data_IF_415425897607
#
_entry.id   IF_415425897607
#
_cell.length_a   1.000
_cell.length_b   1.000
_cell.length_c   1.000
_cell.angle_alpha   90.00
_cell.angle_beta   90.00
_cell.angle_gamma   90.00
#
_symmetry.space_group_name_H-M   'P 1'
#
loop_
_entity.id
_entity.type
_entity.pdbx_description
1 polymer ?
2 non-polymer ?
3 water ?
#
# COMPACT_ATOMS: atom_id res chain seq x y z
N UNK A 1 30.53 18.85 10.30
CA UNK A 1 29.56 18.13 9.44
C UNK A 1 30.01 16.69 9.27
N UNK A 2 29.21 15.93 8.53
CA UNK A 2 29.48 14.52 8.25
C UNK A 2 29.92 14.43 6.79
N UNK A 3 31.23 14.32 6.59
CA UNK A 3 31.80 14.14 5.26
C UNK A 3 31.35 15.26 4.32
N UNK A 4 31.19 16.46 4.86
CA UNK A 4 30.88 17.65 4.07
C UNK A 4 29.64 17.45 3.22
N UNK A 5 28.46 17.50 3.84
CA UNK A 5 27.20 17.52 3.13
C UNK A 5 26.37 16.26 3.30
N UNK A 6 26.96 15.17 3.77
CA UNK A 6 26.19 13.95 3.92
C UNK A 6 25.40 13.98 5.22
N UNK A 7 24.43 13.07 5.32
CA UNK A 7 23.51 13.00 6.44
C UNK A 7 23.52 11.57 6.99
N UNK A 8 23.68 11.37 8.29
CA UNK A 8 23.60 10.00 8.84
C UNK A 8 22.23 9.41 8.60
N UNK A 9 22.17 8.11 8.34
CA UNK A 9 20.89 7.41 8.28
C UNK A 9 20.14 7.60 9.60
N UNK A 10 18.81 7.73 9.51
CA UNK A 10 17.97 7.67 10.70
C UNK A 10 17.86 6.21 11.14
N UNK A 11 17.76 5.94 12.46
CA UNK A 11 17.53 4.55 12.91
C UNK A 11 16.39 3.84 12.22
N UNK A 12 15.30 4.56 11.89
CA UNK A 12 14.19 3.94 11.18
C UNK A 12 14.64 3.48 9.80
N UNK A 13 15.34 4.36 9.07
CA UNK A 13 15.89 3.98 7.76
C UNK A 13 16.67 2.68 7.89
N UNK A 14 17.53 2.61 8.91
CA UNK A 14 18.47 1.51 9.03
C UNK A 14 17.77 0.18 9.30
N UNK A 15 16.63 0.21 10.01
CA UNK A 15 15.86 -1.02 10.23
C UNK A 15 15.51 -1.67 8.90
N UNK A 16 14.97 -0.89 7.96
CA UNK A 16 14.44 -1.47 6.73
C UNK A 16 15.54 -1.92 5.78
N UNK A 17 16.72 -1.32 5.85
CA UNK A 17 17.86 -1.84 5.10
C UNK A 17 18.40 -3.12 5.72
N UNK A 18 18.53 -3.15 7.06
CA UNK A 18 19.15 -4.32 7.71
C UNK A 18 18.29 -5.57 7.60
N UNK A 19 16.95 -5.42 7.58
CA UNK A 19 16.05 -6.57 7.56
C UNK A 19 15.76 -7.09 6.16
N UNK A 20 16.18 -6.37 5.13
CA UNK A 20 15.93 -6.79 3.76
C UNK A 20 16.78 -8.02 3.45
N UNK A 21 16.16 -9.04 2.87
CA UNK A 21 16.83 -10.22 2.38
C UNK A 21 16.29 -10.56 0.99
N UNK A 22 16.92 -11.52 0.33
CA UNK A 22 16.48 -11.95 -1.00
C UNK A 22 14.99 -12.24 -1.03
N UNK A 23 14.51 -12.99 -0.04
CA UNK A 23 13.12 -13.44 -0.06
C UNK A 23 12.14 -12.35 0.36
N UNK A 24 12.60 -11.22 0.92
CA UNK A 24 11.69 -10.18 1.42
C UNK A 24 12.24 -8.79 1.13
N UNK A 25 12.06 -8.29 -0.10
CA UNK A 25 12.39 -6.90 -0.39
C UNK A 25 11.62 -5.96 0.53
N UNK A 26 12.24 -4.83 0.85
CA UNK A 26 11.69 -3.91 1.83
C UNK A 26 11.27 -2.59 1.19
N UNK A 27 10.83 -2.61 -0.08
CA UNK A 27 10.28 -1.43 -0.74
C UNK A 27 8.75 -1.40 -0.64
N UNK A 28 8.19 -0.21 -0.79
CA UNK A 28 6.75 -0.05 -0.94
C UNK A 28 6.50 0.50 -2.35
N UNK A 29 5.22 0.54 -2.75
CA UNK A 29 4.88 0.98 -4.08
C UNK A 29 3.49 1.59 -4.15
N UNK A 30 3.29 2.44 -5.17
CA UNK A 30 1.98 2.99 -5.49
C UNK A 30 1.63 2.76 -6.94
N UNK A 31 0.42 2.26 -7.19
CA UNK A 31 -0.12 2.08 -8.53
C UNK A 31 -1.07 3.24 -8.80
N UNK A 32 -0.67 4.15 -9.69
CA UNK A 32 -1.45 5.33 -10.06
C UNK A 32 -2.20 5.06 -11.35
N UNK A 33 -3.52 5.25 -11.39
CA UNK A 33 -4.31 5.16 -12.62
C UNK A 33 -4.71 6.57 -13.05
N UNK A 34 -4.30 6.97 -14.24
CA UNK A 34 -4.58 8.31 -14.78
C UNK A 34 -5.55 8.22 -15.95
N UNK A 35 -6.47 9.17 -16.01
CA UNK A 35 -7.39 9.31 -17.13
C UNK A 35 -6.74 10.26 -18.15
N UNK A 36 -6.58 9.80 -19.38
CA UNK A 36 -6.04 10.69 -20.42
C UNK A 36 -6.98 11.88 -20.61
N UNK A 37 -6.47 13.12 -20.72
CA UNK A 37 -7.38 14.27 -20.82
C UNK A 37 -8.35 14.17 -21.99
N UNK A 38 -9.50 14.79 -21.81
CA UNK A 38 -10.54 14.69 -22.83
C UNK A 38 -10.09 15.33 -24.12
N UNK A 39 -9.33 16.43 -24.04
CA UNK A 39 -8.88 17.16 -25.21
C UNK A 39 -7.43 16.86 -25.57
N UNK A 40 -6.90 15.72 -25.18
CA UNK A 40 -5.50 15.40 -25.40
C UNK A 40 -5.25 14.85 -26.82
N UNK A 41 -4.11 15.18 -27.42
CA UNK A 41 -3.75 14.55 -28.70
C UNK A 41 -3.45 13.06 -28.50
N UNK A 42 -3.47 12.33 -29.61
CA UNK A 42 -3.16 10.90 -29.54
C UNK A 42 -1.71 10.62 -29.14
N UNK A 43 -0.86 11.64 -29.15
CA UNK A 43 0.53 11.50 -28.75
C UNK A 43 0.80 12.01 -27.35
N UNK A 44 -0.24 12.09 -26.50
CA UNK A 44 -0.06 12.65 -25.17
C UNK A 44 1.03 11.92 -24.39
N UNK A 45 0.96 10.58 -24.36
CA UNK A 45 1.96 9.79 -23.63
C UNK A 45 3.33 9.87 -24.30
N UNK A 46 3.38 9.64 -25.60
CA UNK A 46 4.65 9.72 -26.32
C UNK A 46 5.35 11.05 -26.03
N UNK A 47 4.61 12.16 -26.04
CA UNK A 47 5.20 13.47 -25.79
C UNK A 47 5.62 13.64 -24.35
N UNK A 48 4.83 13.13 -23.40
CA UNK A 48 5.19 13.26 -21.99
C UNK A 48 6.47 12.48 -21.69
N UNK A 49 6.58 11.26 -22.21
CA UNK A 49 7.79 10.46 -22.01
C UNK A 49 8.96 11.09 -22.76
N UNK A 50 8.71 11.64 -23.94
CA UNK A 50 9.81 12.27 -24.68
C UNK A 50 10.35 13.48 -23.92
N UNK A 51 9.46 14.29 -23.34
CA UNK A 51 9.93 15.39 -22.51
C UNK A 51 10.79 14.88 -21.35
N UNK A 52 10.42 13.74 -20.77
CA UNK A 52 11.23 13.12 -19.72
C UNK A 52 12.61 12.74 -20.29
N UNK A 53 12.63 12.01 -21.41
CA UNK A 53 13.87 11.47 -21.93
C UNK A 53 14.87 12.58 -22.28
N UNK A 54 14.39 13.74 -22.73
CA UNK A 54 15.30 14.82 -23.13
C UNK A 54 15.55 15.83 -22.02
N UNK A 55 14.85 15.72 -20.89
CA UNK A 55 14.98 16.75 -19.86
C UNK A 55 16.41 16.86 -19.36
N UNK A 56 16.81 18.08 -19.07
CA UNK A 56 18.10 18.34 -18.43
C UNK A 56 17.97 18.61 -16.93
N UNK A 57 16.76 18.53 -16.38
CA UNK A 57 16.55 18.77 -14.95
C UNK A 57 17.06 17.60 -14.13
N UNK A 58 17.53 17.92 -12.93
CA UNK A 58 18.18 16.95 -12.02
C UNK A 58 17.19 16.56 -10.93
N UNK A 59 17.17 15.30 -10.48
CA UNK A 59 16.31 14.93 -9.37
C UNK A 59 16.58 15.78 -8.14
N UNK A 60 15.53 16.10 -7.41
CA UNK A 60 15.63 16.85 -6.16
C UNK A 60 15.50 15.86 -5.01
N UNK A 61 15.93 16.19 -3.80
CA UNK A 61 15.78 15.25 -2.71
C UNK A 61 14.32 14.91 -2.51
N UNK A 62 14.02 13.66 -2.12
CA UNK A 62 14.96 12.59 -1.77
C UNK A 62 15.45 11.77 -2.97
N UNK A 63 15.00 12.11 -4.17
CA UNK A 63 15.26 11.26 -5.33
C UNK A 63 16.72 11.30 -5.77
N UNK A 64 17.47 12.30 -5.37
CA UNK A 64 18.89 12.35 -5.67
C UNK A 64 19.75 11.80 -4.53
N UNK A 65 19.14 11.20 -3.50
CA UNK A 65 19.89 10.66 -2.37
C UNK A 65 20.26 9.19 -2.61
N UNK A 66 21.48 8.82 -2.24
CA UNK A 66 21.96 7.45 -2.37
C UNK A 66 22.79 7.06 -1.15
N UNK A 67 22.90 5.76 -0.93
CA UNK A 67 23.61 5.28 0.24
C UNK A 67 25.13 5.40 0.07
N UNK A 68 25.82 5.75 1.17
CA UNK A 68 27.28 5.77 1.22
C UNK A 68 27.66 5.38 2.66
N UNK A 69 27.88 4.10 2.87
CA UNK A 69 28.09 3.63 4.24
C UNK A 69 26.81 3.80 5.04
N UNK A 70 26.92 4.31 6.26
CA UNK A 70 25.75 4.59 7.06
C UNK A 70 25.27 6.04 6.89
N UNK A 71 25.34 6.56 5.66
CA UNK A 71 25.05 7.96 5.39
C UNK A 71 24.30 8.08 4.06
N UNK A 72 23.51 9.15 3.96
CA UNK A 72 22.89 9.55 2.71
C UNK A 72 23.81 10.55 2.03
N UNK A 73 24.16 10.27 0.79
CA UNK A 73 25.02 11.10 -0.06
C UNK A 73 24.20 11.53 -1.28
N UNK A 74 24.73 12.46 -2.05
CA UNK A 74 24.05 12.97 -3.25
C UNK A 74 24.52 12.21 -4.49
N UNK A 75 23.55 11.81 -5.32
CA UNK A 75 23.82 11.17 -6.60
C UNK A 75 24.27 12.24 -7.59
N UNK A 76 25.50 12.12 -8.03
CA UNK A 76 26.07 13.12 -8.92
C UNK A 76 25.94 12.77 -10.39
N UNK A 77 25.34 11.61 -10.75
CA UNK A 77 25.22 11.24 -12.17
C UNK A 77 23.91 10.47 -12.35
N UNK A 78 22.81 11.21 -12.51
CA UNK A 78 21.50 10.59 -12.71
C UNK A 78 21.52 9.71 -13.95
N UNK A 79 21.10 8.45 -13.79
CA UNK A 79 21.06 7.42 -14.84
C UNK A 79 19.59 7.10 -15.13
N UNK A 80 19.00 7.85 -16.08
CA UNK A 80 17.56 7.75 -16.35
C UNK A 80 17.15 6.30 -16.64
N UNK A 81 17.89 5.63 -17.51
CA UNK A 81 17.48 4.30 -17.94
C UNK A 81 17.69 3.23 -16.87
N UNK A 82 18.33 3.58 -15.75
CA UNK A 82 18.28 2.68 -14.60
C UNK A 82 16.96 2.85 -13.87
N UNK A 83 16.50 4.09 -13.72
CA UNK A 83 15.36 4.38 -12.86
C UNK A 83 14.02 4.32 -13.59
N UNK A 84 14.01 4.39 -14.93
CA UNK A 84 12.79 4.69 -15.67
C UNK A 84 12.51 3.67 -16.76
N UNK A 85 11.24 3.25 -16.86
CA UNK A 85 10.77 2.35 -17.91
C UNK A 85 9.46 2.87 -18.50
N UNK A 86 9.35 2.87 -19.84
CA UNK A 86 8.11 3.16 -20.56
C UNK A 86 7.76 1.91 -21.37
N UNK A 87 6.66 1.24 -21.02
CA UNK A 87 6.16 0.08 -21.77
C UNK A 87 4.66 0.22 -22.03
N UNK A 88 4.13 -0.70 -22.83
CA UNK A 88 2.71 -0.74 -23.16
C UNK A 88 2.15 -2.12 -22.84
N UNK A 89 0.91 -2.14 -22.33
CA UNK A 89 0.15 -3.39 -22.23
C UNK A 89 -0.38 -3.78 -23.61
N UNK A 90 -0.21 -5.02 -24.03
CA UNK A 90 -0.80 -5.44 -25.32
C UNK A 90 -2.33 -5.36 -25.33
N UNK A 91 -2.87 -5.09 -26.50
CA UNK A 91 -4.32 -4.97 -26.64
C UNK A 91 -5.02 -6.21 -26.10
N UNK A 92 -6.16 -6.07 -25.39
CA UNK A 92 -6.92 -4.86 -25.05
C UNK A 92 -6.59 -4.20 -23.69
N UNK A 93 -5.49 -4.60 -23.06
CA UNK A 93 -5.04 -3.91 -21.86
C UNK A 93 -5.92 -4.02 -20.64
N UNK A 94 -6.43 -5.21 -20.35
CA UNK A 94 -7.32 -5.40 -19.20
C UNK A 94 -6.57 -5.24 -17.89
N UNK A 95 -7.31 -4.86 -16.85
CA UNK A 95 -6.75 -4.71 -15.50
C UNK A 95 -6.11 -6.01 -15.02
N UNK A 96 -6.68 -7.16 -15.40
CA UNK A 96 -6.08 -8.46 -15.01
C UNK A 96 -4.60 -8.50 -15.36
N UNK A 97 -4.26 -8.16 -16.61
CA UNK A 97 -2.88 -8.22 -17.06
C UNK A 97 -2.02 -7.09 -16.47
N UNK A 98 -2.62 -5.94 -16.20
CA UNK A 98 -1.88 -4.89 -15.50
C UNK A 98 -1.39 -5.40 -14.14
N UNK A 99 -2.28 -6.07 -13.38
CA UNK A 99 -1.92 -6.55 -12.03
C UNK A 99 -0.90 -7.69 -12.09
N UNK A 100 -0.98 -8.53 -13.11
CA UNK A 100 0.09 -9.51 -13.33
C UNK A 100 1.43 -8.80 -13.49
N UNK A 101 1.47 -7.76 -14.31
CA UNK A 101 2.71 -7.05 -14.55
C UNK A 101 3.23 -6.40 -13.25
N UNK A 102 2.33 -5.78 -12.47
CA UNK A 102 2.75 -5.15 -11.23
C UNK A 102 3.21 -6.21 -10.20
N UNK A 103 2.50 -7.33 -10.11
CA UNK A 103 2.94 -8.42 -9.23
C UNK A 103 4.39 -8.79 -9.52
N UNK A 104 4.73 -8.95 -10.79
CA UNK A 104 6.11 -9.30 -11.16
C UNK A 104 7.09 -8.21 -10.76
N UNK A 105 6.76 -6.95 -11.06
CA UNK A 105 7.67 -5.84 -10.78
C UNK A 105 7.86 -5.63 -9.27
N UNK A 106 6.80 -5.80 -8.47
CA UNK A 106 6.94 -5.59 -7.03
C UNK A 106 7.82 -6.64 -6.38
N UNK A 107 8.20 -7.69 -7.10
CA UNK A 107 8.99 -8.78 -6.54
C UNK A 107 10.49 -8.49 -6.52
N UNK A 108 10.98 -7.50 -7.27
CA UNK A 108 12.43 -7.37 -7.53
C UNK A 108 13.10 -6.33 -6.61
N UNK A 109 14.30 -6.66 -6.14
CA UNK A 109 15.03 -5.79 -5.24
C UNK A 109 15.48 -4.50 -5.92
N UNK A 110 15.60 -3.44 -5.14
CA UNK A 110 16.22 -2.21 -5.58
C UNK A 110 17.74 -2.28 -5.41
N UNK A 111 18.45 -1.81 -6.42
CA UNK A 111 19.91 -1.77 -6.40
C UNK A 111 20.39 -0.67 -5.47
N UNK A 112 21.22 -1.03 -4.49
CA UNK A 112 21.68 -0.05 -3.50
C UNK A 112 22.80 0.84 -4.00
N UNK A 113 23.30 0.61 -5.21
CA UNK A 113 24.32 1.49 -5.75
C UNK A 113 23.76 2.81 -6.28
N UNK A 114 22.43 2.96 -6.37
CA UNK A 114 21.80 4.17 -6.90
C UNK A 114 20.67 4.60 -5.97
N UNK A 115 20.12 5.79 -6.18
CA UNK A 115 18.94 6.19 -5.38
C UNK A 115 17.90 5.10 -5.43
N UNK A 116 17.22 4.88 -4.31
CA UNK A 116 16.40 3.68 -4.07
C UNK A 116 14.95 3.89 -4.51
N UNK A 117 14.77 4.10 -5.82
CA UNK A 117 13.43 4.25 -6.40
C UNK A 117 13.47 3.93 -7.89
N UNK A 118 12.32 3.49 -8.43
CA UNK A 118 12.13 3.32 -9.88
C UNK A 118 10.72 3.79 -10.24
N UNK A 119 10.54 4.14 -11.52
CA UNK A 119 9.28 4.66 -12.07
C UNK A 119 8.96 3.94 -13.37
N UNK A 120 7.77 3.34 -13.44
CA UNK A 120 7.23 2.66 -14.63
C UNK A 120 6.05 3.47 -15.16
N UNK A 121 6.04 3.74 -16.46
CA UNK A 121 4.87 4.28 -17.15
C UNK A 121 4.32 3.17 -18.06
N UNK A 122 3.08 2.79 -17.84
CA UNK A 122 2.45 1.70 -18.58
C UNK A 122 1.29 2.28 -19.38
N UNK A 123 1.42 2.36 -20.69
CA UNK A 123 0.35 2.87 -21.54
C UNK A 123 -0.57 1.73 -22.01
N UNK A 124 -1.71 2.11 -22.59
CA UNK A 124 -2.62 1.12 -23.17
C UNK A 124 -3.60 0.45 -22.23
N UNK A 125 -3.86 1.03 -21.05
CA UNK A 125 -4.82 0.47 -20.10
C UNK A 125 -6.23 0.67 -20.62
N UNK A 126 -7.09 -0.34 -20.45
CA UNK A 126 -8.46 -0.25 -20.95
C UNK A 126 -9.18 0.97 -20.37
N UNK A 127 -10.02 1.59 -21.19
CA UNK A 127 -10.78 2.73 -20.72
C UNK A 127 -10.10 4.05 -20.86
N UNK A 128 -9.18 4.18 -21.81
CA UNK A 128 -8.50 5.46 -22.08
C UNK A 128 -7.65 5.91 -20.88
N UNK A 129 -6.92 4.98 -20.27
CA UNK A 129 -6.10 5.29 -19.10
C UNK A 129 -4.64 4.89 -19.33
N UNK A 130 -3.75 5.48 -18.52
CA UNK A 130 -2.36 5.03 -18.40
C UNK A 130 -2.03 4.91 -16.92
N UNK A 131 -1.03 4.09 -16.61
CA UNK A 131 -0.65 3.81 -15.23
C UNK A 131 0.79 4.23 -14.98
N UNK A 132 1.05 4.71 -13.76
CA UNK A 132 2.39 4.87 -13.23
C UNK A 132 2.55 3.94 -12.02
N UNK A 133 3.61 3.15 -11.99
CA UNK A 133 3.95 2.33 -10.83
C UNK A 133 5.28 2.87 -10.27
N UNK A 134 5.23 3.48 -9.10
CA UNK A 134 6.40 4.09 -8.47
C UNK A 134 6.82 3.22 -7.28
N UNK A 135 8.02 2.62 -7.37
CA UNK A 135 8.61 1.79 -6.32
C UNK A 135 9.66 2.61 -5.56
N UNK A 136 9.59 2.58 -4.22
CA UNK A 136 10.49 3.38 -3.39
C UNK A 136 10.75 2.64 -2.07
N UNK A 137 12.00 2.66 -1.62
CA UNK A 137 12.39 1.87 -0.45
C UNK A 137 11.79 2.47 0.81
N UNK A 138 11.38 1.59 1.73
CA UNK A 138 10.84 2.05 3.02
C UNK A 138 11.92 2.74 3.86
N UNK A 139 13.20 2.53 3.51
CA UNK A 139 14.26 3.28 4.18
C UNK A 139 14.17 4.77 3.86
N UNK A 140 13.46 5.14 2.81
CA UNK A 140 13.26 6.54 2.46
C UNK A 140 11.92 7.09 2.92
N UNK A 141 10.81 6.36 2.74
CA UNK A 141 9.47 6.81 3.12
C UNK A 141 8.60 5.66 3.57
N UNK A 142 7.70 5.93 4.52
CA UNK A 142 6.55 5.08 4.75
C UNK A 142 5.37 5.62 3.92
N UNK A 143 4.15 5.11 4.16
CA UNK A 143 3.02 5.50 3.33
C UNK A 143 2.66 6.97 3.46
N UNK A 144 2.64 7.48 4.68
CA UNK A 144 2.28 8.87 4.90
C UNK A 144 3.29 9.81 4.26
N UNK A 145 4.58 9.53 4.43
CA UNK A 145 5.60 10.36 3.77
C UNK A 145 5.51 10.23 2.25
N UNK A 146 5.22 9.02 1.74
CA UNK A 146 5.01 8.86 0.31
C UNK A 146 3.86 9.72 -0.20
N UNK A 147 2.76 9.76 0.56
CA UNK A 147 1.61 10.57 0.13
C UNK A 147 1.99 12.04 0.05
N UNK A 148 2.80 12.52 0.99
CA UNK A 148 3.25 13.91 0.93
C UNK A 148 4.10 14.16 -0.32
N UNK A 149 4.93 13.19 -0.71
CA UNK A 149 5.69 13.32 -1.96
C UNK A 149 4.77 13.38 -3.16
N UNK A 150 3.72 12.55 -3.16
CA UNK A 150 2.75 12.54 -4.26
C UNK A 150 2.10 13.92 -4.39
N UNK A 151 1.67 14.49 -3.25
CA UNK A 151 1.00 15.78 -3.27
C UNK A 151 1.95 16.90 -3.66
N UNK A 152 3.25 16.77 -3.36
CA UNK A 152 4.18 17.82 -3.79
C UNK A 152 4.48 17.74 -5.29
N UNK A 153 4.57 16.52 -5.84
CA UNK A 153 5.00 16.33 -7.22
C UNK A 153 3.87 16.44 -8.24
N UNK A 154 2.62 16.19 -7.87
CA UNK A 154 1.48 16.34 -8.76
C UNK A 154 0.76 17.65 -8.45
N UNK A 155 -0.18 18.02 -9.32
CA UNK A 155 -0.90 19.28 -9.21
C UNK A 155 -2.36 19.06 -8.84
N UNK A 156 -2.92 20.01 -8.08
CA UNK A 156 -4.34 20.09 -7.85
C UNK A 156 -5.07 20.87 -8.93
N UNK A 157 -4.35 21.48 -9.88
CA UNK A 157 -4.92 22.34 -10.91
C UNK A 157 -4.90 21.61 -12.24
N UNK A 158 -6.08 21.32 -12.78
CA UNK A 158 -6.16 20.57 -14.03
C UNK A 158 -5.56 21.34 -15.20
N UNK A 159 -5.39 22.66 -15.08
CA UNK A 159 -4.87 23.45 -16.18
C UNK A 159 -3.35 23.56 -16.18
N UNK A 160 -2.68 23.20 -15.08
CA UNK A 160 -1.23 23.38 -15.01
C UNK A 160 -0.51 22.33 -15.86
N UNK A 161 0.44 22.79 -16.66
CA UNK A 161 1.22 21.91 -17.54
C UNK A 161 2.56 21.59 -16.92
N UNK A 162 2.94 20.30 -16.96
CA UNK A 162 4.17 19.85 -16.33
C UNK A 162 5.36 20.26 -17.19
N UNK A 163 6.35 20.86 -16.55
CA UNK A 163 7.57 21.30 -17.22
C UNK A 163 8.80 20.50 -16.83
N UNK A 164 8.72 19.65 -15.82
CA UNK A 164 9.84 18.82 -15.41
C UNK A 164 9.30 17.46 -14.97
N UNK A 165 10.16 16.46 -14.94
CA UNK A 165 9.71 15.14 -14.49
C UNK A 165 9.29 15.22 -13.04
N UNK A 166 8.43 14.30 -12.59
CA UNK A 166 7.90 14.38 -11.21
C UNK A 166 8.98 14.41 -10.14
N UNK A 167 10.06 13.67 -10.33
CA UNK A 167 11.15 13.60 -9.36
C UNK A 167 12.05 14.82 -9.38
N UNK A 168 11.66 15.88 -10.08
CA UNK A 168 12.41 17.14 -10.09
C UNK A 168 11.59 18.31 -9.56
N UNK A 169 10.39 18.06 -9.04
CA UNK A 169 9.47 19.14 -8.68
C UNK A 169 9.89 19.78 -7.35
N UNK A 170 9.75 21.10 -7.28
CA UNK A 170 10.13 21.88 -6.10
C UNK A 170 11.54 21.53 -5.64
N UNK A 223 0.18 -13.03 25.89
CA UNK A 223 0.95 -12.03 25.13
C UNK A 223 1.15 -12.46 23.67
N UNK A 224 1.03 -13.77 23.41
CA UNK A 224 1.11 -14.36 22.07
C UNK A 224 -0.14 -15.22 21.87
N UNK A 225 -1.23 -14.59 21.46
CA UNK A 225 -2.52 -15.26 21.33
C UNK A 225 -2.89 -15.63 19.90
N UNK A 226 -2.01 -15.37 18.94
CA UNK A 226 -2.34 -15.60 17.54
C UNK A 226 -2.08 -17.06 17.16
N UNK A 227 -3.03 -17.72 16.50
CA UNK A 227 -2.84 -19.13 16.11
C UNK A 227 -1.87 -19.26 14.95
N UNK A 228 -1.37 -20.49 14.74
CA UNK A 228 -0.67 -20.81 13.50
C UNK A 228 -1.65 -20.81 12.34
N UNK A 229 -1.15 -20.44 11.16
CA UNK A 229 -1.99 -20.35 9.96
C UNK A 229 -1.10 -20.23 8.73
N UNK A 230 -1.71 -20.44 7.57
CA UNK A 230 -0.96 -20.39 6.32
C UNK A 230 -0.48 -18.98 6.01
N UNK A 231 -1.04 -17.97 6.67
CA UNK A 231 -0.53 -16.60 6.57
C UNK A 231 0.86 -16.47 7.18
N UNK A 232 1.19 -17.34 8.13
CA UNK A 232 2.38 -17.22 8.98
C UNK A 232 3.35 -18.35 8.64
N UNK A 233 4.17 -18.08 7.63
CA UNK A 233 4.91 -19.08 6.87
C UNK A 233 6.11 -18.34 6.27
N UNK A 234 7.23 -19.03 6.13
CA UNK A 234 8.36 -18.43 5.40
C UNK A 234 7.93 -18.08 3.97
N UNK A 235 8.46 -16.98 3.43
CA UNK A 235 7.98 -16.45 2.15
C UNK A 235 9.06 -16.57 1.09
N UNK A 236 8.61 -16.55 -0.17
CA UNK A 236 9.47 -16.40 -1.34
C UNK A 236 9.50 -14.94 -1.76
N UNK A 237 10.35 -14.63 -2.75
CA UNK A 237 10.38 -13.26 -3.27
C UNK A 237 9.22 -12.97 -4.24
N UNK A 238 8.63 -13.98 -4.86
CA UNK A 238 7.60 -13.74 -5.88
C UNK A 238 6.28 -13.28 -5.27
N UNK A 239 5.71 -12.21 -5.83
CA UNK A 239 4.55 -11.56 -5.24
C UNK A 239 3.29 -11.72 -6.08
N UNK A 240 2.13 -11.60 -5.41
CA UNK A 240 0.85 -11.42 -6.07
C UNK A 240 0.22 -10.15 -5.51
N UNK A 241 -0.11 -9.20 -6.39
CA UNK A 241 -0.78 -7.96 -6.05
C UNK A 241 -2.21 -8.01 -6.59
N UNK A 242 -3.19 -7.74 -5.72
CA UNK A 242 -4.59 -7.70 -6.09
C UNK A 242 -5.19 -6.40 -5.54
N UNK A 243 -5.70 -5.55 -6.43
CA UNK A 243 -6.14 -4.21 -6.09
C UNK A 243 -7.56 -3.95 -6.61
N UNK A 244 -8.36 -3.21 -5.84
CA UNK A 244 -9.71 -2.89 -6.28
C UNK A 244 -10.21 -1.68 -5.50
N UNK A 245 -11.01 -0.83 -6.19
CA UNK A 245 -11.65 0.34 -5.57
C UNK A 245 -13.05 -0.04 -5.09
N UNK A 246 -13.39 0.43 -3.88
CA UNK A 246 -14.75 0.32 -3.36
C UNK A 246 -15.30 1.70 -2.99
N UNK A 247 -16.62 1.88 -3.13
CA UNK A 247 -17.27 3.14 -2.74
C UNK A 247 -17.34 3.25 -1.22
N UNK A 248 -16.66 4.26 -0.67
CA UNK A 248 -16.64 4.41 0.79
C UNK A 248 -18.01 4.71 1.37
N UNK A 249 -18.91 5.29 0.58
CA UNK A 249 -20.25 5.59 1.11
C UNK A 249 -21.03 4.31 1.48
N UNK A 250 -20.70 3.16 0.88
CA UNK A 250 -21.32 1.90 1.31
C UNK A 250 -20.94 1.56 2.75
N UNK A 251 -19.67 1.74 3.10
CA UNK A 251 -19.23 1.52 4.48
C UNK A 251 -19.83 2.58 5.41
N UNK A 252 -19.93 3.81 4.93
CA UNK A 252 -20.55 4.88 5.73
C UNK A 252 -22.02 4.55 6.04
N UNK A 253 -22.75 4.05 5.05
CA UNK A 253 -24.16 3.73 5.26
C UNK A 253 -24.30 2.59 6.27
N UNK A 254 -23.44 1.58 6.18
CA UNK A 254 -23.49 0.46 7.13
C UNK A 254 -23.17 0.96 8.54
N UNK A 255 -22.13 1.78 8.68
CA UNK A 255 -21.74 2.30 9.99
C UNK A 255 -22.86 3.08 10.64
N UNK A 256 -23.53 3.95 9.87
CA UNK A 256 -24.62 4.74 10.43
C UNK A 256 -25.77 3.83 10.87
N UNK A 257 -26.13 2.84 10.04
CA UNK A 257 -27.28 1.98 10.37
C UNK A 257 -27.05 1.17 11.64
N UNK A 258 -25.82 0.67 11.85
CA UNK A 258 -25.50 -0.17 13.00
C UNK A 258 -24.83 0.60 14.14
N UNK A 259 -24.73 1.93 14.03
CA UNK A 259 -24.19 2.78 15.09
C UNK A 259 -22.78 2.37 15.49
N UNK A 260 -21.92 2.20 14.47
CA UNK A 260 -20.49 1.94 14.65
C UNK A 260 -19.70 2.89 13.75
N UNK A 261 -18.38 2.77 13.79
CA UNK A 261 -17.50 3.60 12.97
C UNK A 261 -17.27 2.93 11.62
N UNK A 262 -16.85 3.75 10.64
CA UNK A 262 -16.46 3.19 9.34
C UNK A 262 -15.32 2.20 9.51
N UNK A 263 -14.35 2.54 10.37
CA UNK A 263 -13.24 1.63 10.65
C UNK A 263 -13.74 0.29 11.17
N UNK A 264 -14.72 0.32 12.08
CA UNK A 264 -15.30 -0.93 12.58
C UNK A 264 -15.82 -1.79 11.42
N UNK A 265 -16.56 -1.16 10.48
CA UNK A 265 -17.17 -1.90 9.39
C UNK A 265 -16.10 -2.45 8.46
N UNK A 266 -15.10 -1.64 8.13
CA UNK A 266 -14.05 -2.09 7.22
C UNK A 266 -13.37 -3.33 7.79
N UNK A 267 -13.03 -3.28 9.09
CA UNK A 267 -12.35 -4.41 9.71
C UNK A 267 -13.23 -5.65 9.74
N UNK A 268 -14.53 -5.49 9.96
CA UNK A 268 -15.45 -6.62 9.94
C UNK A 268 -15.60 -7.19 8.54
N UNK A 269 -15.60 -6.32 7.51
CA UNK A 269 -15.61 -6.79 6.13
C UNK A 269 -14.34 -7.61 5.84
N UNK A 270 -13.19 -7.12 6.31
CA UNK A 270 -11.96 -7.88 6.12
C UNK A 270 -12.06 -9.22 6.85
N UNK A 271 -12.60 -9.23 8.06
CA UNK A 271 -12.65 -10.47 8.84
C UNK A 271 -13.47 -11.54 8.12
N UNK A 272 -14.69 -11.18 7.71
CA UNK A 272 -15.53 -12.15 7.04
C UNK A 272 -14.92 -12.66 5.75
N UNK A 273 -14.27 -11.76 4.99
CA UNK A 273 -13.62 -12.15 3.76
C UNK A 273 -12.47 -13.12 4.02
N UNK A 274 -11.66 -12.86 5.06
CA UNK A 274 -10.55 -13.75 5.41
C UNK A 274 -11.06 -15.10 5.87
N UNK A 275 -12.13 -15.10 6.65
CA UNK A 275 -12.73 -16.35 7.10
C UNK A 275 -13.21 -17.17 5.90
N UNK A 276 -13.92 -16.53 4.95
CA UNK A 276 -14.40 -17.25 3.78
C UNK A 276 -13.23 -17.81 2.95
N UNK A 277 -12.19 -17.00 2.74
CA UNK A 277 -11.06 -17.43 1.92
C UNK A 277 -10.35 -18.61 2.56
N UNK A 278 -10.07 -18.50 3.85
CA UNK A 278 -9.39 -19.59 4.54
C UNK A 278 -10.25 -20.84 4.55
N UNK A 279 -11.56 -20.68 4.76
CA UNK A 279 -12.42 -21.85 4.73
C UNK A 279 -12.41 -22.54 3.37
N UNK A 280 -12.34 -21.73 2.29
CA UNK A 280 -12.33 -22.32 0.95
C UNK A 280 -11.08 -23.14 0.70
N UNK A 281 -10.01 -22.94 1.47
CA UNK A 281 -8.81 -23.73 1.35
C UNK A 281 -8.63 -24.67 2.55
N UNK A 282 -9.71 -24.91 3.30
CA UNK A 282 -9.68 -25.78 4.49
C UNK A 282 -8.53 -25.40 5.42
N UNK A 283 -8.35 -24.11 5.64
CA UNK A 283 -7.22 -23.59 6.40
C UNK A 283 -7.66 -22.54 7.42
N UNK A 284 -8.91 -22.59 7.86
CA UNK A 284 -9.36 -21.64 8.89
C UNK A 284 -8.92 -22.13 10.27
N UNK A 285 -8.07 -21.40 10.99
CA UNK A 285 -7.67 -21.86 12.33
C UNK A 285 -8.86 -21.89 13.31
N UNK A 286 -8.73 -22.73 14.36
CA UNK A 286 -9.80 -22.78 15.36
C UNK A 286 -9.89 -21.48 16.14
N UNK A 287 -8.76 -20.95 16.62
CA UNK A 287 -8.75 -19.66 17.31
C UNK A 287 -8.93 -18.52 16.30
N UNK A 288 -9.45 -17.35 16.73
CA UNK A 288 -9.58 -16.24 15.80
C UNK A 288 -8.23 -15.65 15.42
N UNK A 289 -8.15 -15.10 14.20
CA UNK A 289 -6.97 -14.35 13.80
C UNK A 289 -6.87 -13.09 14.63
N UNK A 290 -5.65 -12.73 15.01
CA UNK A 290 -5.32 -11.47 15.66
C UNK A 290 -4.63 -10.59 14.62
N UNK A 291 -4.96 -9.29 14.60
CA UNK A 291 -4.39 -8.37 13.63
C UNK A 291 -3.98 -7.05 14.29
N UNK A 292 -2.90 -6.47 13.76
CA UNK A 292 -2.55 -5.09 14.04
C UNK A 292 -3.39 -4.19 13.12
N UNK A 293 -4.25 -3.35 13.68
CA UNK A 293 -5.25 -2.62 12.89
C UNK A 293 -5.25 -1.15 13.27
N UNK A 294 -5.81 -0.27 12.44
CA UNK A 294 -5.90 1.14 12.80
C UNK A 294 -6.98 1.38 13.85
N UNK A 295 -6.79 2.43 14.63
CA UNK A 295 -7.83 2.87 15.55
C UNK A 295 -8.92 3.71 14.87
N UNK A 296 -8.65 4.22 13.66
CA UNK A 296 -9.58 5.08 12.92
C UNK A 296 -9.31 4.95 11.44
N UNK A 297 -10.15 5.59 10.63
CA UNK A 297 -10.01 5.51 9.18
C UNK A 297 -9.34 6.74 8.57
N UNK A 298 -9.38 7.91 9.25
CA UNK A 298 -8.66 9.10 8.78
C UNK A 298 -8.01 9.92 9.89
N UNK A 299 -8.23 9.61 11.16
CA UNK A 299 -7.70 10.41 12.26
C UNK A 299 -8.28 11.82 12.23
N UNK A 304 -3.92 15.51 10.46
CA UNK A 304 -3.10 16.68 10.76
C UNK A 304 -1.63 16.30 10.86
N UNK A 305 -0.99 15.99 9.73
CA UNK A 305 0.40 15.52 9.70
C UNK A 305 0.56 14.34 10.67
N UNK A 306 -0.38 13.41 10.61
CA UNK A 306 -0.51 12.38 11.62
C UNK A 306 -0.53 10.99 11.01
N UNK A 307 0.11 10.06 11.71
CA UNK A 307 0.01 8.63 11.43
C UNK A 307 -0.95 8.02 12.44
N UNK A 308 -1.90 7.22 11.95
CA UNK A 308 -2.96 6.70 12.80
C UNK A 308 -2.40 5.70 13.81
N UNK A 309 -2.85 5.81 15.06
CA UNK A 309 -2.47 4.84 16.08
C UNK A 309 -2.91 3.43 15.67
N UNK A 310 -2.06 2.43 15.92
CA UNK A 310 -2.32 1.05 15.53
C UNK A 310 -2.57 0.18 16.77
N UNK A 311 -3.48 -0.80 16.64
CA UNK A 311 -4.03 -1.55 17.77
C UNK A 311 -3.95 -3.05 17.49
N UNK A 312 -3.61 -3.83 18.51
CA UNK A 312 -3.70 -5.28 18.42
C UNK A 312 -5.13 -5.71 18.73
N UNK A 313 -5.82 -6.34 17.77
CA UNK A 313 -7.26 -6.60 17.89
C UNK A 313 -7.63 -8.03 17.47
N UNK A 314 -8.75 -8.51 18.04
CA UNK A 314 -9.32 -9.81 17.76
C UNK A 314 -10.25 -9.70 16.56
N UNK A 315 -9.92 -10.41 15.46
CA UNK A 315 -10.76 -10.30 14.27
C UNK A 315 -11.96 -11.22 14.30
N UNK A 316 -12.04 -12.13 15.26
CA UNK A 316 -13.25 -12.95 15.49
C UNK A 316 -13.62 -13.81 14.28
N UNK A 317 -12.63 -14.28 13.53
CA UNK A 317 -12.87 -15.11 12.34
C UNK A 317 -13.39 -16.50 12.67
N UNK A 318 -13.50 -16.85 13.93
CA UNK A 318 -14.03 -18.15 14.36
C UNK A 318 -15.54 -18.11 14.59
N UNK A 319 -16.16 -16.93 14.48
CA UNK A 319 -17.61 -16.78 14.59
C UNK A 319 -18.26 -16.80 13.21
N UNK A 320 -19.44 -17.42 13.13
CA UNK A 320 -20.07 -17.59 11.83
C UNK A 320 -21.12 -16.52 11.48
N UNK A 321 -21.32 -15.51 12.32
CA UNK A 321 -22.33 -14.47 12.09
C UNK A 321 -21.68 -13.10 11.91
N UNK A 322 -22.05 -12.33 10.86
CA UNK A 322 -21.33 -11.06 10.63
C UNK A 322 -21.54 -10.04 11.74
N UNK A 323 -22.76 -9.95 12.28
CA UNK A 323 -23.00 -9.04 13.38
C UNK A 323 -22.20 -9.45 14.61
N UNK A 324 -22.05 -10.76 14.85
CA UNK A 324 -21.23 -11.23 15.97
C UNK A 324 -19.78 -10.84 15.78
N UNK A 325 -19.24 -11.07 14.57
CA UNK A 325 -17.88 -10.66 14.26
C UNK A 325 -17.70 -9.16 14.48
N UNK A 326 -18.64 -8.36 13.97
CA UNK A 326 -18.56 -6.91 14.10
C UNK A 326 -18.56 -6.51 15.57
N UNK A 327 -19.39 -7.16 16.36
CA UNK A 327 -19.48 -6.80 17.78
C UNK A 327 -18.17 -7.10 18.51
N UNK A 328 -17.59 -8.28 18.29
CA UNK A 328 -16.34 -8.61 18.95
C UNK A 328 -15.22 -7.67 18.53
N UNK A 329 -15.15 -7.36 17.23
CA UNK A 329 -14.11 -6.47 16.71
C UNK A 329 -14.23 -5.09 17.31
N UNK A 330 -15.44 -4.53 17.33
CA UNK A 330 -15.62 -3.18 17.85
C UNK A 330 -15.16 -3.11 19.30
N UNK A 331 -15.59 -4.08 20.12
CA UNK A 331 -15.18 -4.11 21.52
C UNK A 331 -13.67 -4.23 21.66
N UNK A 332 -13.07 -5.13 20.90
CA UNK A 332 -11.63 -5.34 20.98
C UNK A 332 -10.85 -4.07 20.63
N UNK A 333 -11.25 -3.39 19.54
CA UNK A 333 -10.59 -2.14 19.14
C UNK A 333 -10.75 -1.09 20.24
N UNK A 334 -11.93 -1.01 20.84
CA UNK A 334 -12.17 -0.02 21.89
C UNK A 334 -11.35 -0.31 23.14
N UNK A 335 -11.23 -1.59 23.51
CA UNK A 335 -10.73 -2.00 24.82
C UNK A 335 -9.33 -2.57 24.82
N UNK A 336 -8.73 -2.81 23.66
CA UNK A 336 -7.38 -3.37 23.61
C UNK A 336 -6.41 -2.49 24.38
N UNK A 337 -5.49 -3.12 25.09
CA UNK A 337 -4.45 -2.40 25.81
C UNK A 337 -3.13 -2.31 25.04
N UNK A 338 -3.00 -3.01 23.91
CA UNK A 338 -1.80 -2.94 23.06
C UNK A 338 -2.04 -1.89 21.99
N UNK A 339 -1.75 -0.63 22.33
CA UNK A 339 -1.96 0.51 21.44
C UNK A 339 -0.61 1.17 21.17
N UNK A 340 -0.32 1.43 19.89
CA UNK A 340 0.99 1.90 19.44
C UNK A 340 0.83 3.23 18.70
N UNK A 341 1.04 4.33 19.42
CA UNK A 341 1.04 5.63 18.78
C UNK A 341 2.21 5.73 17.80
N UNK A 342 2.06 6.58 16.79
CA UNK A 342 3.09 6.78 15.77
C UNK A 342 3.25 8.26 15.49
N UNK A 343 3.38 9.04 16.57
CA UNK A 343 3.49 10.49 16.47
C UNK A 343 4.92 10.99 16.56
N UNK A 344 5.81 10.25 17.23
CA UNK A 344 7.20 10.65 17.40
C UNK A 344 8.12 9.60 16.78
N UNK A 345 9.36 10.00 16.51
CA UNK A 345 10.34 9.09 15.93
C UNK A 345 10.47 7.84 16.79
N UNK A 346 10.62 8.03 18.10
CA UNK A 346 10.74 6.89 19.02
C UNK A 346 9.53 5.99 18.94
N UNK A 347 8.33 6.59 18.93
CA UNK A 347 7.11 5.80 18.81
C UNK A 347 7.09 5.02 17.50
N UNK A 348 7.43 5.68 16.39
CA UNK A 348 7.47 5.00 15.09
C UNK A 348 8.53 3.92 15.09
N UNK A 349 9.71 4.23 15.65
CA UNK A 349 10.75 3.21 15.80
C UNK A 349 10.22 1.97 16.51
N UNK A 350 9.58 2.16 17.66
CA UNK A 350 9.11 1.02 18.45
C UNK A 350 8.01 0.26 17.72
N UNK A 351 7.11 0.98 17.05
CA UNK A 351 6.10 0.30 16.23
C UNK A 351 6.78 -0.55 15.18
N UNK A 352 7.79 0.02 14.51
CA UNK A 352 8.47 -0.70 13.45
C UNK A 352 9.12 -1.98 13.98
N UNK A 353 9.65 -1.94 15.19
CA UNK A 353 10.27 -3.13 15.77
C UNK A 353 9.22 -4.20 16.05
N UNK A 354 8.07 -3.81 16.63
CA UNK A 354 6.98 -4.76 16.86
C UNK A 354 6.59 -5.45 15.58
N UNK A 355 6.42 -4.68 14.49
CA UNK A 355 5.81 -5.21 13.28
C UNK A 355 6.81 -5.97 12.43
N UNK A 356 8.03 -5.46 12.30
CA UNK A 356 8.98 -6.04 11.37
C UNK A 356 10.03 -6.90 12.04
N UNK A 357 10.14 -6.84 13.36
CA UNK A 357 11.03 -7.71 14.12
C UNK A 357 10.41 -8.20 15.41
N UNK A 358 9.20 -8.77 15.32
CA UNK A 358 8.50 -9.16 16.54
C UNK A 358 9.22 -10.26 17.33
N UNK A 359 9.17 -10.14 18.66
CA UNK A 359 9.60 -11.24 19.51
C UNK A 359 8.65 -12.43 19.35
N UNK A 360 9.15 -13.62 19.70
CA UNK A 360 8.38 -14.85 19.58
C UNK A 360 8.35 -15.64 20.87
N UNK A 361 7.52 -16.68 20.88
CA UNK A 361 7.36 -17.53 22.05
C UNK A 361 8.56 -18.45 22.23
N UNK A 372 3.05 -16.62 17.44
CA UNK A 372 3.36 -15.22 17.14
C UNK A 372 2.36 -14.30 17.84
N UNK A 373 2.63 -13.00 17.75
CA UNK A 373 1.79 -12.00 18.42
C UNK A 373 0.54 -11.65 17.62
N UNK A 374 0.66 -11.62 16.29
CA UNK A 374 -0.45 -11.28 15.41
C UNK A 374 -0.30 -12.07 14.12
N UNK A 375 -1.41 -12.21 13.40
CA UNK A 375 -1.42 -12.96 12.14
C UNK A 375 -1.18 -12.09 10.92
N UNK A 376 -1.56 -10.80 10.97
CA UNK A 376 -1.37 -9.89 9.84
C UNK A 376 -1.52 -8.46 10.33
N UNK A 377 -1.11 -7.54 9.46
CA UNK A 377 -1.25 -6.10 9.65
C UNK A 377 -2.26 -5.58 8.63
N UNK A 378 -3.25 -4.83 9.09
CA UNK A 378 -4.18 -4.14 8.18
C UNK A 378 -3.88 -2.65 8.30
N UNK A 379 -3.22 -2.07 7.28
CA UNK A 379 -2.73 -0.71 7.34
C UNK A 379 -3.67 0.24 6.60
N UNK A 380 -3.65 1.50 7.04
CA UNK A 380 -4.43 2.56 6.45
C UNK A 380 -3.50 3.72 6.12
N UNK A 381 -3.43 4.11 4.86
CA UNK A 381 -2.63 5.24 4.42
C UNK A 381 -3.56 6.29 3.82
N UNK A 382 -3.92 7.32 4.56
CA UNK A 382 -4.85 8.32 4.03
C UNK A 382 -4.32 9.00 2.78
N UNK A 383 -5.21 9.12 1.78
CA UNK A 383 -4.91 9.83 0.56
C UNK A 383 -5.61 11.19 0.53
N UNK A 384 -5.33 11.98 -0.49
CA UNK A 384 -5.93 13.31 -0.56
C UNK A 384 -7.44 13.24 -0.75
N UNK A 385 -8.11 14.30 -0.27
CA UNK A 385 -9.55 14.41 -0.47
C UNK A 385 -9.93 15.09 -1.79
N UNK A 386 -8.98 15.87 -2.41
CA UNK A 386 -9.20 16.56 -3.68
C UNK A 386 -8.41 15.92 -4.83
N UNK A 387 -8.94 15.90 -6.05
CA UNK A 387 -8.23 15.21 -7.14
C UNK A 387 -6.86 15.80 -7.44
N UNK A 388 -5.97 14.95 -7.94
CA UNK A 388 -4.67 15.36 -8.43
C UNK A 388 -4.62 15.16 -9.94
N UNK A 389 -3.67 15.85 -10.58
CA UNK A 389 -3.52 15.86 -12.03
C UNK A 389 -2.05 15.80 -12.41
N UNK A 390 -1.77 15.21 -13.57
CA UNK A 390 -0.45 15.21 -14.19
C UNK A 390 -0.60 15.75 -15.61
N UNK A 391 -0.15 17.00 -15.82
CA UNK A 391 -0.22 17.63 -17.13
C UNK A 391 -1.64 17.57 -17.67
N UNK A 392 -2.62 17.77 -16.79
CA UNK A 392 -4.01 17.73 -17.14
C UNK A 392 -4.70 16.37 -17.00
N UNK A 393 -3.94 15.28 -16.91
CA UNK A 393 -4.51 13.94 -16.76
C UNK A 393 -4.95 13.71 -15.31
N UNK A 394 -6.23 13.40 -15.10
CA UNK A 394 -6.76 13.22 -13.75
C UNK A 394 -6.29 11.90 -13.13
N UNK A 395 -5.81 11.96 -11.89
CA UNK A 395 -5.56 10.77 -11.10
C UNK A 395 -6.89 10.14 -10.73
N UNK A 396 -7.24 9.03 -11.38
CA UNK A 396 -8.52 8.39 -11.16
C UNK A 396 -8.52 7.42 -9.99
N UNK A 397 -7.36 6.85 -9.67
CA UNK A 397 -7.25 5.82 -8.63
C UNK A 397 -5.80 5.69 -8.18
N UNK A 398 -5.63 5.29 -6.92
CA UNK A 398 -4.32 5.19 -6.26
C UNK A 398 -4.32 4.00 -5.30
N UNK A 399 -3.54 2.97 -5.60
CA UNK A 399 -3.53 1.74 -4.81
C UNK A 399 -2.17 1.52 -4.13
N UNK A 400 -2.15 1.19 -2.83
CA UNK A 400 -0.88 0.94 -2.13
C UNK A 400 -0.45 -0.53 -2.22
N UNK A 401 0.85 -0.73 -2.36
CA UNK A 401 1.47 -2.06 -2.35
C UNK A 401 2.57 -2.07 -1.29
N UNK A 402 2.37 -2.84 -0.21
CA UNK A 402 3.27 -2.80 0.94
C UNK A 402 4.18 -4.05 0.99
N UNK A 403 4.56 -4.48 2.20
CA UNK A 403 5.68 -5.40 2.41
C UNK A 403 5.17 -6.70 3.00
N UNK A 404 5.56 -7.83 2.42
CA UNK A 404 5.41 -9.12 3.07
C UNK A 404 6.78 -9.62 3.53
N UNK A 405 6.77 -10.44 4.57
CA UNK A 405 8.03 -10.98 5.07
C UNK A 405 7.81 -12.32 5.76
N UNK A 406 8.92 -12.95 6.15
CA UNK A 406 8.82 -14.23 6.84
C UNK A 406 7.85 -14.13 8.00
N UNK A 407 6.92 -15.09 8.07
CA UNK A 407 5.92 -15.12 9.12
C UNK A 407 4.73 -14.20 8.91
N UNK A 408 4.68 -13.42 7.79
CA UNK A 408 3.58 -12.49 7.45
C UNK A 408 3.43 -12.47 5.92
N UNK A 409 2.82 -13.52 5.40
CA UNK A 409 2.72 -13.72 3.96
C UNK A 409 1.62 -12.89 3.30
N UNK A 410 0.77 -12.18 4.05
CA UNK A 410 -0.29 -11.33 3.51
C UNK A 410 -0.28 -9.99 4.21
N UNK A 411 -0.31 -8.92 3.42
CA UNK A 411 -0.48 -7.57 3.95
C UNK A 411 -1.68 -6.94 3.26
N UNK A 412 -2.55 -6.30 4.02
CA UNK A 412 -3.69 -5.54 3.52
C UNK A 412 -3.40 -4.08 3.84
N UNK A 413 -3.42 -3.21 2.82
CA UNK A 413 -3.25 -1.78 3.01
C UNK A 413 -4.35 -1.07 2.22
N UNK A 414 -4.87 0.00 2.82
CA UNK A 414 -5.98 0.74 2.23
C UNK A 414 -5.68 2.22 2.24
N UNK A 415 -6.17 2.90 1.22
CA UNK A 415 -6.02 4.33 1.05
C UNK A 415 -7.40 4.92 0.71
N UNK A 416 -7.79 5.99 1.42
CA UNK A 416 -8.98 6.76 1.07
C UNK A 416 -8.60 7.85 0.07
N UNK A 417 -9.34 7.93 -1.03
CA UNK A 417 -9.11 8.92 -2.08
C UNK A 417 -10.41 9.19 -2.82
N UNK A 418 -10.88 10.44 -2.78
CA UNK A 418 -12.08 10.86 -3.53
C UNK A 418 -13.33 10.10 -3.09
N UNK A 419 -13.45 9.85 -1.80
CA UNK A 419 -14.57 9.09 -1.25
C UNK A 419 -14.58 7.64 -1.74
N UNK A 420 -13.43 7.11 -2.17
CA UNK A 420 -13.26 5.70 -2.49
C UNK A 420 -12.37 5.05 -1.43
N UNK A 421 -12.54 3.75 -1.24
CA UNK A 421 -11.64 2.92 -0.44
C UNK A 421 -10.78 2.13 -1.43
N UNK A 422 -9.50 2.51 -1.54
CA UNK A 422 -8.57 1.88 -2.48
C UNK A 422 -7.84 0.75 -1.75
N UNK A 423 -8.14 -0.50 -2.11
CA UNK A 423 -7.62 -1.68 -1.40
C UNK A 423 -6.44 -2.25 -2.16
N UNK A 424 -5.31 -2.43 -1.48
CA UNK A 424 -4.13 -3.05 -2.07
C UNK A 424 -3.71 -4.30 -1.29
N UNK A 425 -3.91 -5.47 -1.87
CA UNK A 425 -3.56 -6.75 -1.25
C UNK A 425 -2.24 -7.23 -1.85
N UNK A 426 -1.26 -7.55 -1.00
CA UNK A 426 0.03 -8.05 -1.45
C UNK A 426 0.39 -9.32 -0.67
N UNK A 427 0.79 -10.37 -1.39
CA UNK A 427 1.06 -11.65 -0.74
C UNK A 427 2.23 -12.39 -1.38
N UNK A 428 2.82 -13.29 -0.60
CA UNK A 428 3.71 -14.29 -1.18
C UNK A 428 2.89 -15.17 -2.12
N UNK A 429 3.40 -15.28 -3.35
CA UNK A 429 2.69 -15.99 -4.39
C UNK A 429 2.49 -17.45 -4.02
N UNK A 430 3.47 -18.04 -3.33
CA UNK A 430 3.45 -19.47 -3.10
C UNK A 430 2.81 -19.85 -1.77
N UNK A 431 2.74 -18.95 -0.80
CA UNK A 431 2.07 -19.27 0.46
C UNK A 431 0.55 -19.23 0.32
N UNK A 432 0.03 -18.26 -0.44
CA UNK A 432 -1.41 -18.02 -0.53
C UNK A 432 -1.86 -18.15 -1.98
N UNK A 433 -2.15 -19.35 -2.42
CA UNK A 433 -2.61 -19.53 -3.79
C UNK A 433 -3.96 -18.86 -4.01
N UNK A 434 -4.15 -18.35 -5.22
CA UNK A 434 -5.42 -17.74 -5.62
C UNK A 434 -5.81 -16.63 -4.66
N UNK A 435 -4.82 -15.91 -4.14
CA UNK A 435 -5.11 -14.86 -3.17
C UNK A 435 -6.06 -13.82 -3.75
N UNK A 436 -6.08 -13.65 -5.08
CA UNK A 436 -6.95 -12.64 -5.67
C UNK A 436 -8.44 -12.88 -5.40
N UNK A 437 -8.81 -14.12 -5.02
CA UNK A 437 -10.21 -14.39 -4.66
C UNK A 437 -10.69 -13.52 -3.50
N UNK A 438 -9.76 -12.99 -2.70
CA UNK A 438 -10.13 -12.15 -1.57
C UNK A 438 -10.90 -10.92 -2.02
N UNK A 439 -10.63 -10.40 -3.24
CA UNK A 439 -11.37 -9.24 -3.75
C UNK A 439 -12.85 -9.60 -3.91
N UNK A 440 -13.15 -10.82 -4.36
CA UNK A 440 -14.53 -11.26 -4.44
C UNK A 440 -15.14 -11.46 -3.06
N UNK A 441 -14.39 -12.08 -2.14
CA UNK A 441 -14.88 -12.28 -0.79
C UNK A 441 -15.17 -10.95 -0.09
N UNK A 442 -14.33 -9.93 -0.33
CA UNK A 442 -14.58 -8.60 0.23
C UNK A 442 -15.91 -8.03 -0.25
N UNK A 443 -16.14 -8.05 -1.57
CA UNK A 443 -17.40 -7.55 -2.11
C UNK A 443 -18.58 -8.31 -1.52
N UNK A 444 -18.47 -9.64 -1.46
CA UNK A 444 -19.57 -10.44 -0.94
C UNK A 444 -19.85 -10.13 0.53
N UNK A 445 -18.83 -9.73 1.30
CA UNK A 445 -19.05 -9.40 2.70
C UNK A 445 -19.78 -8.06 2.84
N UNK A 446 -19.41 -7.08 2.00
CA UNK A 446 -20.13 -5.81 2.01
C UNK A 446 -21.60 -6.09 1.72
N UNK A 447 -21.86 -6.87 0.68
CA UNK A 447 -23.24 -7.19 0.32
C UNK A 447 -23.97 -7.86 1.46
N UNK A 448 -23.27 -8.68 2.25
CA UNK A 448 -23.91 -9.37 3.37
C UNK A 448 -24.40 -8.37 4.42
N UNK A 449 -23.53 -7.44 4.83
CA UNK A 449 -23.96 -6.40 5.74
C UNK A 449 -25.10 -5.58 5.13
N UNK A 450 -24.99 -5.24 3.84
CA UNK A 450 -26.07 -4.48 3.21
C UNK A 450 -27.36 -5.29 3.22
N UNK A 451 -27.25 -6.61 3.08
CA UNK A 451 -28.44 -7.43 3.10
C UNK A 451 -29.12 -7.45 4.46
N UNK A 452 -28.33 -7.55 5.54
CA UNK A 452 -28.94 -7.64 6.85
C UNK A 452 -29.53 -6.31 7.26
N UNK A 453 -28.95 -5.20 6.81
CA UNK A 453 -29.54 -3.90 7.08
C UNK A 453 -30.82 -3.70 6.27
N UNK A 454 -30.84 -4.19 5.04
CA UNK A 454 -32.04 -4.05 4.20
C UNK A 454 -33.23 -4.77 4.81
N UNK A 455 -32.97 -5.88 5.51
CA UNK A 455 -34.07 -6.58 6.18
C UNK A 455 -34.47 -5.87 7.45
N UNK A 456 -33.51 -5.34 8.19
CA UNK A 456 -33.79 -4.60 9.43
C UNK A 456 -34.46 -3.26 9.12
#
# INVERSE_FOLDING_TARGET
AYFAGMRPLHPIDFIFLSLEKRQQPMHVGGLFLFQIPDNAPDTFIQDLVNDIRISKSIPVPPFNNKLNGLFWDEDEEFDLDHHFRHIALPHPGRIRELLIYISQEHSTLLDRAKPLWTCNIIEGIEGNRFAMYFKIHHAMVDGVAGMRLIEKSLSHDVTEKSIVPPWCVEGKRAKRLREPKTGKIKKIMSGIKSQLQATPTVIQELSQTVFKDIGRNPDHVSSFQAPCSILNQRVSSSRRFAAQSFDLDRFRNIAKSLNVTINDVVLAVCSGALRAYLMSHNSLPSKPLIAMVPASIRNDDSDVSNRITMILANLATHKDDPLQRLEIIRRSVQNSKQRFKRMTSDQILNYSAVVYGPAGLNIISGMMPKRQAFNLVISNVPGPREPLYWNGAKLDALYPASIVLDGQALNITMTSYLDKLEVGLIACRNALPRMQNLLTHLEEEIQLFEGVIAKQEDIKTAN
#
